data_IF_657155973597
#
_entry.id   IF_657155973597
#
_cell.length_a   1.000
_cell.length_b   1.000
_cell.length_c   1.000
_cell.angle_alpha   90.00
_cell.angle_beta   90.00
_cell.angle_gamma   90.00
#
_symmetry.space_group_name_H-M   'P 1'
#
loop_
_entity.id
_entity.type
_entity.pdbx_description
1 polymer ?
#
# COMPACT_ATOMS: atom_id res chain seq x y z
N UNK A 1 2.38 -16.45 17.99
CA UNK A 1 1.24 -16.45 17.48
C UNK A 1 1.30 -18.22 18.16
N UNK A 2 -0.47 -18.36 18.51
CA UNK A 2 -0.34 -19.85 18.77
C UNK A 2 -1.37 -20.91 17.92
N UNK A 3 -1.16 -21.85 17.58
CA UNK A 3 -1.58 -22.79 16.67
C UNK A 3 -2.34 -24.10 17.48
N UNK A 4 -3.32 -24.88 16.91
CA UNK A 4 -3.54 -26.11 18.12
C UNK A 4 -4.77 -26.87 16.50
N UNK A 5 -4.30 -27.66 16.64
CA UNK A 5 -5.46 -29.04 15.90
C UNK A 5 -6.51 -29.28 16.62
N UNK A 6 -7.68 -28.84 15.96
CA UNK A 6 -8.78 -29.58 16.63
C UNK A 6 -9.00 -30.44 15.57
N UNK A 7 -8.60 -31.21 15.76
CA UNK A 7 -8.78 -32.81 14.84
C UNK A 7 -9.03 -32.81 13.69
N UNK A 8 -7.87 -32.33 12.75
CA UNK A 8 -8.65 -32.40 11.76
C UNK A 8 -8.15 -33.42 10.45
N UNK A 9 -9.47 -33.87 10.00
CA UNK A 9 -8.94 -35.31 9.15
C UNK A 9 -7.97 -35.60 8.73
N UNK A 10 -7.07 -34.28 7.56
CA UNK A 10 -6.28 -34.71 7.10
C UNK A 10 -4.49 -34.13 8.04
N UNK A 11 -4.67 -33.62 8.94
CA UNK A 11 -3.74 -33.28 9.79
C UNK A 11 -2.86 -32.12 9.71
N UNK A 12 -2.40 -30.85 10.68
CA UNK A 12 -1.96 -29.79 10.79
C UNK A 12 -0.28 -30.49 10.43
N UNK A 13 0.37 -29.73 10.25
CA UNK A 13 1.85 -29.64 9.85
C UNK A 13 2.46 -28.27 10.03
N UNK A 14 3.65 -28.28 10.29
CA UNK A 14 4.15 -27.60 11.00
C UNK A 14 6.20 -27.27 10.53
N UNK A 15 6.44 -26.27 10.07
CA UNK A 15 7.74 -26.47 9.58
C UNK A 15 8.40 -25.25 10.11
N UNK A 16 9.92 -25.32 10.86
CA UNK A 16 10.70 -24.09 11.10
C UNK A 16 11.70 -23.58 9.92
N UNK A 17 10.98 -22.32 10.02
CA UNK A 17 12.48 -21.98 8.54
C UNK A 17 13.96 -22.63 8.55
N UNK A 18 14.18 -22.50 7.06
CA UNK A 18 15.41 -23.16 6.93
C UNK A 18 15.52 -24.68 6.87
N UNK A 19 14.77 -25.20 7.38
CA UNK A 19 14.48 -26.96 7.38
C UNK A 19 14.16 -27.47 5.97
N UNK A 20 15.51 -27.47 5.08
CA UNK A 20 14.73 -28.19 4.15
C UNK A 20 14.54 -29.93 3.52
N UNK A 21 13.57 -29.91 3.32
CA UNK A 21 13.04 -31.56 2.86
C UNK A 21 11.67 -32.11 3.55
N UNK A 22 10.98 -33.16 3.13
CA UNK A 22 9.62 -33.32 3.73
C UNK A 22 9.84 -33.97 5.61
N UNK A 23 11.21 -34.24 5.25
CA UNK A 23 11.44 -35.01 6.82
C UNK A 23 11.58 -33.76 8.03
N UNK A 24 11.36 -32.64 7.93
CA UNK A 24 11.27 -31.08 8.80
C UNK A 24 9.89 -30.92 9.29
N UNK A 25 8.94 -31.44 8.87
CA UNK A 25 7.57 -30.95 8.70
C UNK A 25 7.23 -31.88 10.16
N UNK A 26 6.47 -31.26 11.03
CA UNK A 26 6.20 -32.13 12.63
C UNK A 26 4.79 -31.66 12.54
N UNK A 27 3.77 -33.02 12.63
CA UNK A 27 2.57 -32.96 12.56
C UNK A 27 2.19 -32.71 13.83
N UNK A 28 0.79 -31.17 14.07
CA UNK A 28 0.73 -31.91 15.25
C UNK A 28 -0.25 -32.07 16.24
N UNK A 29 -0.27 -32.81 16.84
CA UNK A 29 -1.46 -33.42 17.63
C UNK A 29 -2.59 -32.89 18.27
N UNK A 30 -3.51 -33.32 17.86
CA UNK A 30 -5.11 -32.86 18.75
C UNK A 30 -4.79 -32.01 19.87
N UNK A 31 -5.45 -30.66 19.87
CA UNK A 31 -5.60 -30.17 21.23
C UNK A 31 -4.33 -29.76 22.17
N UNK A 32 -3.01 -30.40 21.32
CA UNK A 32 -1.97 -29.22 21.71
C UNK A 32 -1.35 -28.39 21.27
N UNK A 33 -1.49 -27.21 21.57
CA UNK A 33 -1.20 -25.79 21.01
C UNK A 33 0.54 -25.58 20.81
N UNK A 34 1.21 -25.31 19.46
CA UNK A 34 2.48 -24.84 19.44
C UNK A 34 2.56 -23.67 19.12
N UNK A 35 3.88 -22.35 19.71
CA UNK A 35 3.83 -21.33 19.07
C UNK A 35 4.36 -21.51 17.81
N UNK A 36 4.35 -20.60 17.61
CA UNK A 36 4.61 -20.48 16.06
C UNK A 36 5.10 -18.90 15.52
N UNK A 37 6.35 -19.16 15.17
CA UNK A 37 7.72 -18.07 15.04
C UNK A 37 7.33 -17.11 13.66
N UNK A 38 7.78 -15.79 13.32
CA UNK A 38 7.50 -15.44 11.85
C UNK A 38 8.71 -16.21 10.67
N UNK A 39 8.49 -16.90 9.88
CA UNK A 39 9.05 -17.84 8.86
C UNK A 39 8.52 -19.06 8.90
N UNK A 40 7.91 -19.34 10.07
CA UNK A 40 7.45 -20.85 10.20
C UNK A 40 6.09 -21.27 9.02
N UNK A 41 6.10 -22.70 8.28
CA UNK A 41 5.79 -22.52 7.46
C UNK A 41 4.15 -23.65 7.78
N UNK A 42 2.98 -23.78 7.49
CA UNK A 42 2.21 -24.67 8.47
C UNK A 42 1.19 -25.06 6.72
N UNK A 43 1.28 -26.17 7.11
CA UNK A 43 0.27 -27.02 6.39
C UNK A 43 -0.59 -27.84 6.39
N UNK A 44 -1.76 -27.21 5.76
CA UNK A 44 -3.58 -28.24 6.12
C UNK A 44 -3.63 -28.67 5.11
N UNK A 45 -3.58 -29.81 4.88
CA UNK A 45 -4.16 -31.09 3.52
C UNK A 45 -2.86 -29.91 2.63
N UNK A 46 -3.68 -29.54 1.60
CA UNK A 46 -3.08 -28.99 0.01
C UNK A 46 -2.61 -27.68 0.36
N UNK A 47 -3.26 -26.94 1.27
CA UNK A 47 -3.34 -25.03 1.68
C UNK A 47 -1.80 -25.21 2.18
N UNK A 48 -0.52 -23.98 2.45
CA UNK A 48 0.69 -24.24 2.40
C UNK A 48 0.91 -22.28 2.93
N UNK A 49 0.76 -22.40 4.13
CA UNK A 49 0.85 -20.87 4.72
C UNK A 49 2.34 -20.74 5.36
N UNK A 50 2.58 -19.34 5.08
CA UNK A 50 3.81 -18.70 5.44
C UNK A 50 3.40 -18.04 6.28
N UNK A 51 4.12 -18.56 7.69
CA UNK A 51 3.98 -17.05 8.76
C UNK A 51 4.89 -15.42 8.26
N UNK A 52 4.31 -14.63 7.34
CA UNK A 52 5.26 -13.67 7.65
C UNK A 52 5.38 -12.78 8.46
N UNK A 53 5.81 -11.98 9.48
CA UNK A 53 6.18 -10.96 10.09
C UNK A 53 4.57 -10.59 9.91
N UNK A 54 3.63 -9.90 10.79
CA UNK A 54 3.45 -8.83 10.49
C UNK A 54 4.17 -7.63 9.90
N UNK A 55 4.70 -6.88 9.04
CA UNK A 55 4.94 -5.58 8.57
C UNK A 55 3.63 -5.12 9.10
N UNK A 56 3.94 -4.12 10.51
CA UNK A 56 3.21 -3.11 10.74
C UNK A 56 2.39 -2.32 9.38
N UNK A 57 1.41 -2.58 9.05
CA UNK A 57 1.21 -1.37 8.13
C UNK A 57 1.82 0.12 8.79
N UNK A 58 2.46 0.47 7.37
CA UNK A 58 2.64 2.01 7.82
C UNK A 58 1.28 2.51 8.35
N UNK A 59 1.96 2.58 9.73
CA UNK A 59 0.97 3.38 10.16
C UNK A 59 0.52 5.16 9.92
N UNK A 60 -0.07 5.36 9.64
CA UNK A 60 -0.26 6.71 8.50
C UNK A 60 -0.06 7.42 9.29
N UNK A 61 -0.09 7.52 10.65
CA UNK A 61 0.37 8.65 11.72
C UNK A 61 2.29 8.17 12.16
N UNK A 62 3.02 7.07 10.99
CA UNK A 62 4.29 7.41 10.80
C UNK A 62 4.75 8.22 9.69
N UNK A 63 3.84 8.54 8.71
CA UNK A 63 3.96 10.00 8.07
C UNK A 63 3.83 11.28 8.65
N UNK A 64 5.29 10.78 8.91
CA UNK A 64 6.11 11.97 10.22
C UNK A 64 5.53 13.85 9.24
N UNK A 65 4.83 14.59 10.43
CA UNK A 65 4.49 15.95 9.88
C UNK A 65 4.15 16.33 8.81
N UNK A 66 4.37 15.44 7.44
CA UNK A 66 3.54 16.20 6.62
C UNK A 66 2.07 16.63 6.04
N UNK A 67 2.45 17.93 5.72
CA UNK A 67 1.43 19.18 6.20
C UNK A 67 0.79 17.84 5.03
N UNK A 68 -0.04 17.33 5.61
CA UNK A 68 -1.77 17.44 4.93
C UNK A 68 -2.34 18.28 3.88
N UNK A 69 -2.96 17.96 3.18
CA UNK A 69 -3.66 18.97 1.56
C UNK A 69 -4.67 19.11 2.65
N UNK A 70 -5.01 20.70 2.42
CA UNK A 70 -6.24 21.35 3.42
C UNK A 70 -7.85 20.00 2.84
N UNK A 71 -7.96 19.43 1.89
CA UNK A 71 -9.17 18.74 1.67
C UNK A 71 -8.94 17.74 1.92
N UNK A 72 -7.72 17.19 1.92
CA UNK A 72 -7.32 15.72 2.89
C UNK A 72 -7.67 16.07 4.63
N UNK A 73 -7.47 16.78 4.95
CA UNK A 73 -7.58 17.46 6.47
C UNK A 73 -9.19 17.53 6.85
N UNK A 74 -9.97 18.32 5.68
CA UNK A 74 -11.55 17.92 6.11
C UNK A 74 -11.92 16.41 5.87
N UNK A 75 -11.26 15.86 4.93
CA UNK A 75 -11.66 14.48 4.91
C UNK A 75 -11.58 14.03 6.01
N UNK A 76 -10.12 14.14 6.66
CA UNK A 76 -9.74 13.37 7.97
C UNK A 76 -10.86 13.69 9.04
N UNK A 77 -10.88 15.10 9.17
CA UNK A 77 -11.87 15.34 10.40
C UNK A 77 -13.30 15.24 10.19
N UNK A 78 -13.40 15.12 9.02
CA UNK A 78 -14.99 14.36 9.06
C UNK A 78 -15.15 12.94 9.26
N UNK A 79 -14.04 12.16 9.47
CA UNK A 79 -13.81 10.47 9.28
C UNK A 79 -13.83 10.59 10.73
N UNK A 80 -12.81 11.42 11.63
CA UNK A 80 -12.80 11.21 13.34
C UNK A 80 -14.02 11.98 13.67
N UNK A 81 -14.65 12.71 13.16
CA UNK A 81 -16.27 13.07 13.59
C UNK A 81 -17.30 11.71 13.53
N UNK A 82 -17.21 11.28 12.16
CA UNK A 82 -18.34 10.20 11.91
C UNK A 82 -18.02 8.97 12.76
N UNK A 83 -16.02 8.88 12.89
CA UNK A 83 -15.99 7.88 13.67
C UNK A 83 -16.53 6.85 14.62
N UNK A 84 -17.11 6.99 15.76
CA UNK A 84 -17.65 7.31 16.79
C UNK A 84 -19.14 6.83 16.94
N UNK A 85 -20.07 7.20 15.92
CA UNK A 85 -21.16 6.38 15.54
C UNK A 85 -21.51 5.25 14.90
N UNK A 86 -22.26 4.59 15.17
CA UNK A 86 -22.43 3.26 14.85
C UNK A 86 -23.22 3.33 13.09
N UNK A 87 -23.45 4.62 12.30
CA UNK A 87 -23.58 4.96 10.74
C UNK A 87 -22.80 4.11 10.07
N UNK A 88 -23.61 4.05 8.77
CA UNK A 88 -22.93 3.81 7.81
C UNK A 88 -22.32 4.31 7.59
N UNK A 89 -20.71 4.28 6.24
CA UNK A 89 -20.09 5.42 5.81
C UNK A 89 -19.58 4.90 4.54
N UNK A 90 -20.18 5.78 3.32
CA UNK A 90 -19.64 5.26 1.93
C UNK A 90 -18.32 6.13 1.25
N UNK A 91 -17.39 5.32 0.75
CA UNK A 91 -16.32 6.27 0.40
C UNK A 91 -16.47 6.45 -0.56
N UNK A 92 -16.34 7.18 -1.67
CA UNK A 92 -16.61 7.98 -2.85
C UNK A 92 -14.82 8.21 -3.44
N UNK A 93 -14.48 7.92 -4.80
CA UNK A 93 -13.56 8.24 -5.03
C UNK A 93 -12.46 7.54 -6.11
N UNK A 94 -11.93 7.95 -6.98
CA UNK A 94 -11.44 7.33 -7.92
C UNK A 94 -10.22 5.86 -7.35
N UNK A 95 -9.95 5.15 -8.42
CA UNK A 95 -9.34 4.02 -8.03
C UNK A 95 -7.99 4.21 -7.59
N UNK A 96 -7.40 3.48 -6.72
CA UNK A 96 -6.05 4.56 -5.79
C UNK A 96 -5.97 5.30 -4.86
N UNK A 97 -7.03 6.22 -5.13
CA UNK A 97 -6.79 7.69 -3.93
C UNK A 97 -6.85 7.07 -2.13
N UNK A 98 -6.58 5.60 -2.07
CA UNK A 98 -6.31 5.56 -0.67
C UNK A 98 -8.02 5.17 0.23
N UNK A 99 -8.85 5.04 -0.21
CA UNK A 99 -10.09 4.31 0.12
C UNK A 99 -10.32 3.04 1.25
N UNK A 100 -9.06 2.27 1.27
CA UNK A 100 -9.16 1.23 2.16
C UNK A 100 -8.58 1.77 2.97
N UNK A 101 -7.55 2.64 3.18
CA UNK A 101 -6.50 3.18 4.14
C UNK A 101 -7.60 3.76 5.19
N UNK A 102 -8.64 5.04 4.02
CA UNK A 102 -9.55 5.69 5.01
C UNK A 102 -10.90 4.33 5.53
N UNK A 103 -11.01 3.84 5.23
CA UNK A 103 -11.83 2.80 5.92
C UNK A 103 -11.69 2.28 6.64
N UNK A 104 -10.12 2.07 7.06
CA UNK A 104 -9.28 1.39 8.40
C UNK A 104 -9.40 2.72 9.27
N UNK A 105 -9.15 3.72 8.88
CA UNK A 105 -8.81 4.88 9.72
C UNK A 105 -10.59 5.30 10.74
N UNK A 106 -11.56 4.89 9.88
CA UNK A 106 -12.66 5.20 10.74
C UNK A 106 -12.92 3.57 10.97
N UNK A 107 -12.37 2.54 10.90
CA UNK A 107 -12.62 1.42 12.13
C UNK A 107 -11.72 1.67 13.60
N UNK A 108 -10.43 1.94 13.20
CA UNK A 108 -9.53 2.33 14.57
C UNK A 108 -10.46 3.48 15.64
N UNK A 109 -10.84 4.58 14.83
CA UNK A 109 -10.98 5.43 15.32
C UNK A 109 -12.58 5.05 15.94
N UNK A 110 -13.21 3.91 15.61
CA UNK A 110 -14.38 3.61 16.12
C UNK A 110 -14.70 3.37 17.50
N UNK A 111 -15.63 2.68 18.32
CA UNK A 111 -16.19 2.21 19.26
C UNK A 111 -15.48 0.73 19.27
N UNK A 112 -15.85 0.27 17.99
CA UNK A 112 -15.04 -1.20 17.62
C UNK A 112 -13.44 -1.24 17.31
N UNK A 113 -13.24 -0.56 17.36
CA UNK A 113 -11.49 -0.55 17.15
C UNK A 113 -10.22 -2.09 17.61
N UNK A 114 -11.43 -2.51 18.91
CA UNK A 114 -10.51 -3.50 19.10
C UNK A 114 -11.40 -4.83 18.40
N UNK A 115 -12.32 -4.69 17.87
CA UNK A 115 -12.71 -5.69 17.03
C UNK A 115 -12.63 -6.24 15.88
N UNK A 116 -13.07 -7.34 15.23
CA UNK A 116 -12.40 -7.95 13.73
C UNK A 116 -12.86 -6.88 12.89
N UNK A 117 -11.85 -6.13 12.27
CA UNK A 117 -12.77 -5.27 10.66
C UNK A 117 -12.07 -6.43 9.50
N UNK A 118 -13.48 -6.99 8.98
CA UNK A 118 -12.93 -7.80 7.65
C UNK A 118 -13.58 -6.75 6.15
N UNK A 119 -13.13 -7.47 5.34
CA UNK A 119 -12.70 -6.91 3.88
C UNK A 119 -13.60 -7.66 3.03
N UNK A 120 -14.33 -7.38 1.97
CA UNK A 120 -14.83 -7.88 1.10
C UNK A 120 -14.21 -7.22 -0.33
N UNK A 121 -13.62 -7.66 -1.54
CA UNK A 121 -14.19 -6.60 -2.71
C UNK A 121 -15.00 -7.42 -3.54
N UNK A 122 -15.89 -6.96 -3.61
CA UNK A 122 -16.99 -6.86 -4.69
C UNK A 122 -17.03 -7.05 -5.99
N UNK A 123 -15.54 -6.81 -6.45
CA UNK A 123 -15.34 -7.10 -8.12
C UNK A 123 -14.37 -8.02 -8.16
N UNK A 124 -13.60 -8.43 -7.14
CA UNK A 124 -12.30 -9.76 -7.00
C UNK A 124 -12.76 -11.03 -7.36
N UNK A 125 -14.46 -11.28 -6.99
CA UNK A 125 -15.04 -12.35 -7.03
C UNK A 125 -16.02 -12.81 -8.15
N UNK A 126 -15.76 -14.03 -8.32
CA UNK A 126 -16.90 -14.37 -9.52
C UNK A 126 -17.93 -14.23 -8.87
N UNK A 127 -19.45 -13.93 -9.48
CA UNK A 127 -20.62 -13.16 -8.84
C UNK A 127 -21.23 -14.07 -7.69
N UNK A 128 -21.30 -15.96 -7.70
CA UNK A 128 -22.12 -16.95 -7.36
C UNK A 128 -21.44 -16.66 -6.04
N UNK A 129 -20.05 -16.48 -5.96
CA UNK A 129 -18.58 -16.61 -4.86
C UNK A 129 -19.35 -14.89 -3.98
N UNK A 130 -19.36 -13.91 -4.46
CA UNK A 130 -19.57 -12.81 -3.45
C UNK A 130 -20.58 -13.08 -2.50
N UNK A 131 -21.91 -13.80 -3.39
CA UNK A 131 -22.78 -13.85 -2.64
C UNK A 131 -22.42 -14.96 -0.87
N UNK A 132 -21.72 -16.58 -1.47
CA UNK A 132 -21.44 -17.27 -0.36
C UNK A 132 -20.20 -16.04 0.39
N UNK A 133 -19.55 -15.70 -0.42
CA UNK A 133 -18.53 -15.01 0.60
C UNK A 133 -19.00 -14.34 1.88
N UNK A 134 -20.13 -13.44 1.18
CA UNK A 134 -20.95 -12.34 1.98
C UNK A 134 -21.88 -12.92 3.01
N UNK A 135 -22.37 -13.64 2.53
CA UNK A 135 -23.56 -14.20 3.67
C UNK A 135 -23.27 -15.73 4.06
N UNK A 136 -22.61 -16.58 3.53
CA UNK A 136 -22.65 -17.65 3.70
C UNK A 136 -23.25 -18.58 2.70
N UNK A 137 -23.14 -20.44 3.17
CA UNK A 137 -23.99 -21.17 2.09
C UNK A 137 -24.19 -21.82 3.52
N UNK A 138 -25.41 -22.88 3.60
CA UNK A 138 -25.74 -24.20 3.75
C UNK A 138 -25.41 -25.00 3.02
N UNK A 139 -25.25 -26.50 2.96
CA UNK A 139 -24.44 -27.39 2.33
C UNK A 139 -25.80 -27.81 1.67
N UNK A 140 -25.17 -28.48 0.10
CA UNK A 140 -25.95 -28.24 -1.37
C UNK A 140 -26.30 -27.12 -1.44
N UNK A 141 -26.13 -26.00 -1.15
CA UNK A 141 -27.27 -24.55 -1.47
C UNK A 141 -26.23 -24.05 -3.43
N UNK A 142 -25.49 -25.03 -3.94
CA UNK A 142 -25.35 -25.28 -5.07
C UNK A 142 -24.44 -26.09 -5.31
N UNK A 143 -23.89 -26.68 -6.60
CA UNK A 143 -22.63 -27.50 -6.59
C UNK A 143 -21.57 -26.83 -6.19
N UNK A 144 -20.63 -27.96 -5.48
CA UNK A 144 -19.33 -27.76 -4.52
C UNK A 144 -19.86 -27.42 -3.39
N UNK A 145 -20.83 -27.21 -3.24
CA UNK A 145 -21.41 -26.44 -1.80
C UNK A 145 -21.34 -27.76 -0.68
N UNK A 146 -20.19 -28.51 -0.55
CA UNK A 146 -20.36 -29.78 0.34
C UNK A 146 -20.71 -29.62 1.55
N UNK A 147 -19.72 -28.33 2.84
CA UNK A 147 -20.28 -28.04 3.62
C UNK A 147 -20.81 -26.90 4.12
N UNK A 148 -21.55 -26.70 4.93
CA UNK A 148 -22.10 -24.93 5.17
C UNK A 148 -20.98 -24.33 5.46
N UNK A 149 -20.62 -23.10 4.96
CA UNK A 149 -20.14 -22.04 5.39
C UNK A 149 -20.30 -20.93 6.28
N UNK A 150 -19.89 -20.06 7.29
CA UNK A 150 -20.73 -19.03 7.73
C UNK A 150 -19.98 -17.87 6.25
N UNK A 151 -20.86 -17.01 6.29
CA UNK A 151 -20.60 -15.64 5.70
C UNK A 151 -19.29 -14.37 6.44
N UNK A 152 -18.82 -13.62 5.55
CA UNK A 152 -18.15 -12.92 6.04
C UNK A 152 -18.66 -11.93 6.99
N UNK A 153 -20.45 -11.70 7.00
CA UNK A 153 -21.49 -10.89 8.28
C UNK A 153 -21.39 -11.28 9.23
N UNK A 154 -21.60 -12.86 9.34
CA UNK A 154 -21.53 -13.56 10.61
C UNK A 154 -20.27 -13.50 11.05
N UNK A 155 -19.03 -13.71 10.35
CA UNK A 155 -17.76 -13.98 11.18
C UNK A 155 -16.93 -12.33 11.70
N UNK A 156 -17.68 -11.90 11.37
CA UNK A 156 -17.63 -9.93 11.58
C UNK A 156 -18.16 -9.44 12.82
N UNK A 157 -19.06 -10.44 13.55
CA UNK A 157 -20.26 -9.78 14.69
C UNK A 157 -19.16 -9.53 15.63
N UNK A 158 -20.00 -8.14 15.91
CA UNK A 158 -19.55 -7.20 16.43
C UNK A 158 -18.32 -5.90 16.35
N UNK A 159 -17.66 -6.33 14.90
CA UNK A 159 -16.50 -5.67 14.36
C UNK A 159 -17.48 -4.63 13.11
N UNK A 160 -16.58 -4.94 11.93
CA UNK A 160 -16.40 -3.91 10.59
C UNK A 160 -16.39 -4.49 9.85
N UNK A 161 -17.32 -4.27 8.73
CA UNK A 161 -16.92 -5.04 7.09
C UNK A 161 -17.11 -3.72 6.77
N UNK A 162 -16.01 -3.79 5.83
CA UNK A 162 -15.65 -3.04 4.22
C UNK A 162 -15.91 -3.61 3.49
N UNK A 163 -16.91 -3.19 2.37
CA UNK A 163 -17.60 -3.78 1.50
C UNK A 163 -17.08 -2.97 0.21
N UNK A 164 -15.49 -3.33 -0.53
CA UNK A 164 -14.75 -2.66 -1.29
C UNK A 164 -15.75 -2.49 -2.84
N UNK A 165 -15.40 -1.96 -3.78
CA UNK A 165 -16.47 -1.69 -4.87
C UNK A 165 -17.74 -2.28 -4.83
N UNK A 166 -18.71 -1.75 -3.70
CA UNK A 166 -19.84 -1.92 -3.82
C UNK A 166 -20.99 -1.70 -4.92
N UNK A 167 -20.31 -0.98 -5.54
CA UNK A 167 -21.02 -0.71 -7.03
C UNK A 167 -21.17 -1.56 -7.87
N UNK A 168 -20.44 -2.44 -7.94
CA UNK A 168 -20.37 -3.72 -8.57
C UNK A 168 -21.02 -5.10 -7.99
N UNK A 169 -21.89 -5.00 -7.34
CA UNK A 169 -22.77 -5.64 -6.51
C UNK A 169 -23.91 -5.90 -7.90
N UNK A 170 -24.32 -7.16 -8.23
CA UNK A 170 -25.48 -7.37 -8.56
C UNK A 170 -26.95 -7.38 -7.66
N UNK A 171 -27.82 -6.61 -8.53
CA UNK A 171 -29.32 -6.38 -8.19
C UNK A 171 -29.49 -7.02 -7.01
N UNK A 172 -29.33 -8.59 -7.08
CA UNK A 172 -30.06 -9.63 -6.27
C UNK A 172 -29.14 -9.49 -5.22
N UNK A 173 -27.77 -9.70 -4.88
CA UNK A 173 -27.11 -9.47 -3.72
C UNK A 173 -27.11 -7.89 -2.96
N UNK A 174 -27.57 -6.66 -3.85
CA UNK A 174 -27.83 -5.74 -3.54
C UNK A 174 -28.93 -5.50 -2.43
N UNK A 175 -30.08 -6.48 -3.12
CA UNK A 175 -31.47 -6.74 -2.05
C UNK A 175 -30.79 -7.20 -0.73
N UNK A 176 -30.43 -7.89 -0.73
CA UNK A 176 -29.87 -9.21 0.23
C UNK A 176 -29.51 -8.54 1.36
N UNK A 177 -28.29 -7.81 0.90
CA UNK A 177 -27.67 -6.90 1.72
C UNK A 177 -28.54 -5.81 2.16
N UNK A 178 -29.22 -4.69 1.48
CA UNK A 178 -30.67 -4.09 2.02
C UNK A 178 -31.27 -4.85 3.01
N UNK A 179 -31.75 -5.54 3.01
CA UNK A 179 -32.45 -6.43 4.37
C UNK A 179 -30.94 -6.46 5.43
N UNK A 180 -30.34 -6.79 5.18
CA UNK A 180 -29.14 -7.43 6.34
C UNK A 180 -29.08 -5.59 7.14
N UNK A 181 -28.91 -5.08 6.29
CA UNK A 181 -28.94 -3.31 6.64
C UNK A 181 -29.87 -2.74 7.31
N UNK A 182 -31.32 -3.50 7.26
CA UNK A 182 -31.79 -2.67 7.97
C UNK A 182 -32.97 -3.68 9.30
N UNK A 183 -33.10 -5.33 8.56
CA UNK A 183 -33.80 -6.54 9.74
C UNK A 183 -32.30 -6.62 10.76
N UNK A 184 -31.13 -6.36 10.42
CA UNK A 184 -30.12 -6.55 11.46
C UNK A 184 -29.86 -8.58 11.12
N UNK A 185 -30.43 -9.18 10.37
CA UNK A 185 -30.09 -10.74 9.93
C UNK A 185 -29.33 -11.15 8.41
N UNK A 186 -29.15 -12.12 8.29
CA UNK A 186 -28.28 -12.58 7.40
C UNK A 186 -29.18 -13.73 7.08
N UNK A 187 -29.88 -13.80 5.50
CA UNK A 187 -29.82 -15.40 5.63
C UNK A 187 -28.99 -16.19 4.54
N UNK A 188 -28.06 -16.97 4.88
CA UNK A 188 -27.54 -18.04 3.69
C UNK A 188 -27.77 -18.20 3.11
N UNK A 189 -27.05 -18.58 1.61
CA UNK A 189 -27.88 -19.39 0.22
C UNK A 189 -27.90 -20.81 0.69
N UNK A 190 -28.87 -20.96 -0.42
CA UNK A 190 -29.69 -21.98 -0.09
C UNK A 190 -30.57 -22.46 1.98
N UNK A 191 -30.25 -21.49 2.65
CA UNK A 191 -30.94 -21.73 3.80
C UNK A 191 -32.15 -20.96 4.15
N UNK A 192 -32.62 -21.14 5.46
CA UNK A 192 -34.12 -20.83 5.75
C UNK A 192 -34.21 -20.26 7.02
N UNK A 193 -32.80 -20.30 7.73
CA UNK A 193 -32.95 -19.59 9.12
C UNK A 193 -32.07 -18.62 8.97
N UNK A 194 -33.06 -17.11 9.03
CA UNK A 194 -32.20 -15.55 9.64
C UNK A 194 -31.32 -16.40 11.01
N UNK A 195 -30.06 -15.49 10.36
CA UNK A 195 -29.13 -14.94 11.91
C UNK A 195 -28.88 -13.79 12.27
N UNK A 196 -28.78 -13.71 13.29
CA UNK A 196 -28.69 -11.84 13.65
C UNK A 196 -26.76 -11.48 13.59
N UNK A 197 -27.19 -10.68 12.79
CA UNK A 197 -25.87 -10.00 12.45
C UNK A 197 -25.83 -8.60 13.22
N UNK A 198 -24.82 -8.35 13.54
CA UNK A 198 -24.02 -7.18 14.86
C UNK A 198 -22.83 -6.52 13.97
N UNK A 199 -22.88 -5.57 12.80
CA UNK A 199 -21.54 -5.22 12.16
C UNK A 199 -21.91 -3.80 11.66
N UNK A 200 -20.75 -3.04 11.52
CA UNK A 200 -21.04 -1.47 11.22
C UNK A 200 -20.34 -1.35 9.96
N UNK A 201 -21.31 -1.27 8.73
CA UNK A 201 -21.12 -0.80 7.96
C UNK A 201 -20.10 0.47 7.60
N UNK A 202 -18.98 -0.03 6.93
CA UNK A 202 -17.83 1.04 5.37
C UNK A 202 -18.13 0.31 4.07
N UNK A 203 -18.62 1.36 2.93
CA UNK A 203 -18.70 0.94 1.82
C UNK A 203 -18.05 1.75 0.75
N UNK A 204 -17.15 1.35 -0.43
CA UNK A 204 -16.49 2.34 -1.00
C UNK A 204 -16.29 1.56 -2.21
N UNK A 205 -16.50 2.72 -3.22
CA UNK A 205 -16.30 2.53 -4.80
C UNK A 205 -16.24 3.75 -5.20
N UNK A 206 -15.63 3.07 -6.65
CA UNK A 206 -14.92 4.54 -7.45
C UNK A 206 -16.23 4.67 -8.59
N UNK A 207 -17.22 4.07 -8.22
CA UNK A 207 -18.55 4.42 -9.63
C UNK A 207 -19.63 5.68 -8.95
N UNK A 208 -20.04 6.64 -10.18
CA UNK A 208 -21.19 7.32 -9.85
C UNK A 208 -22.08 6.38 -8.92
N UNK A 209 -22.77 6.31 -8.52
CA UNK A 209 -24.24 5.07 -7.83
C UNK A 209 -25.01 6.56 -8.08
N UNK A 210 -24.61 7.76 -8.15
CA UNK A 210 -26.52 8.42 -8.33
C UNK A 210 -26.65 7.93 -9.93
N UNK A 211 -25.53 8.18 -10.84
CA UNK A 211 -25.50 7.48 -12.09
C UNK A 211 -26.21 5.99 -11.82
N UNK A 212 -25.56 5.29 -11.17
CA UNK A 212 -25.91 3.52 -11.57
C UNK A 212 -27.07 3.66 -11.11
N UNK A 213 -28.35 4.24 -10.50
CA UNK A 213 -29.32 4.39 -9.85
C UNK A 213 -30.60 4.85 -11.38
N UNK A 214 -30.21 6.07 -11.69
CA UNK A 214 -30.48 5.98 -12.64
C UNK A 214 -30.41 5.55 -14.05
N UNK A 215 -29.67 4.63 -14.25
CA UNK A 215 -29.75 3.47 -15.08
C UNK A 215 -30.21 2.25 -14.98
N UNK A 216 -30.35 2.00 -13.50
CA UNK A 216 -31.59 0.75 -12.93
C UNK A 216 -30.22 -0.12 -12.34
N UNK A 217 -29.22 0.09 -12.10
CA UNK A 217 -27.68 -0.97 -12.05
C UNK A 217 -27.50 -0.76 -10.61
N UNK A 218 -27.87 -0.14 -9.55
CA UNK A 218 -27.98 0.22 -8.35
C UNK A 218 -29.51 0.52 -8.01
N UNK A 219 -29.55 -0.37 -6.64
CA UNK A 219 -30.93 0.12 -5.92
C UNK A 219 -30.61 1.46 -5.27
N UNK A 220 -31.52 2.43 -5.42
CA UNK A 220 -32.20 3.73 -5.13
C UNK A 220 -32.19 3.53 -3.17
N UNK A 221 -32.59 2.58 -2.97
CA UNK A 221 -33.34 2.46 -0.92
C UNK A 221 -31.77 2.14 -0.92
N UNK A 222 -31.12 0.88 -1.47
CA UNK A 222 -29.81 0.32 -0.70
C UNK A 222 -28.49 1.36 -1.09
N UNK A 223 -28.75 2.63 -1.80
CA UNK A 223 -27.87 3.15 -1.47
C UNK A 223 -28.18 4.38 -0.74
N UNK A 224 -29.87 5.08 -0.43
CA UNK A 224 -29.63 5.98 1.12
C UNK A 224 -28.90 5.08 2.32
N UNK A 225 -29.61 3.70 1.84
CA UNK A 225 -29.23 3.18 3.51
C UNK A 225 -27.42 2.98 3.94
N UNK A 226 -27.01 2.73 2.79
CA UNK A 226 -25.18 2.96 2.85
C UNK A 226 -24.65 4.57 2.72
N UNK A 227 -25.62 5.15 2.24
CA UNK A 227 -25.21 6.97 2.44
C UNK A 227 -25.20 7.67 3.66
N UNK A 228 -24.83 6.53 4.91
CA UNK A 228 -25.60 7.20 6.12
C UNK A 228 -24.47 8.80 6.25
N UNK A 229 -23.36 8.61 5.98
CA UNK A 229 -22.38 9.59 5.68
C UNK A 229 -21.33 9.22 4.73
N UNK A 230 -21.60 10.27 3.59
CA UNK A 230 -20.80 10.15 2.47
C UNK A 230 -19.30 11.13 2.65
N UNK A 231 -18.37 10.27 2.23
CA UNK A 231 -17.26 10.55 2.28
C UNK A 231 -16.54 10.86 0.83
N UNK A 232 -16.15 12.26 0.50
CA UNK A 232 -15.67 12.34 -1.09
C UNK A 232 -14.08 12.67 -1.25
N UNK A 233 -13.48 11.38 -1.64
CA UNK A 233 -11.77 11.65 -1.35
C UNK A 233 -11.50 12.45 -2.82
N UNK A 234 -10.54 12.95 -2.69
CA UNK A 234 -10.08 13.89 -4.15
C UNK A 234 -9.31 13.18 -4.46
N UNK A 235 -8.87 13.00 -5.79
CA UNK A 235 -7.61 12.55 -6.54
C UNK A 235 -6.39 13.14 -5.75
N UNK A 236 -5.58 12.36 -6.24
CA UNK A 236 -4.04 12.66 -6.24
C UNK A 236 -3.80 14.47 -6.57
N UNK A 237 -4.38 14.71 -7.88
CA UNK A 237 -4.00 15.76 -8.50
C UNK A 237 -4.37 16.76 -7.88
N UNK A 238 -4.85 16.60 -7.45
CA UNK A 238 -5.87 17.94 -6.16
C UNK A 238 -5.81 18.35 -4.96
N UNK A 239 -4.69 17.27 -4.79
CA UNK A 239 -3.59 17.03 -3.50
C UNK A 239 -2.05 17.11 -3.50
N UNK A 240 -1.74 18.23 -4.15
CA UNK A 240 -0.17 18.04 -4.90
C UNK A 240 0.55 18.34 -2.98
N UNK A 241 0.18 18.61 -2.31
CA UNK A 241 1.05 18.66 -1.26
C UNK A 241 1.45 17.50 -0.48
N UNK A 242 0.58 16.35 -0.72
CA UNK A 242 1.03 15.09 -0.34
C UNK A 242 1.93 14.14 -1.54
N UNK A 243 2.19 14.79 -2.51
CA UNK A 243 2.60 14.20 -3.72
C UNK A 243 4.19 13.47 -3.10
N UNK A 244 4.58 14.53 -2.63
CA UNK A 244 6.37 14.98 -2.09
C UNK A 244 6.37 13.72 -1.24
N UNK A 245 6.06 13.95 0.07
CA UNK A 245 5.87 12.86 1.45
C UNK A 245 5.46 11.71 0.86
N UNK A 246 4.41 11.59 0.47
CA UNK A 246 4.02 9.82 -0.33
C UNK A 246 5.11 9.56 -0.94
N UNK A 247 5.94 10.16 -2.51
CA UNK A 247 7.25 9.64 -2.75
C UNK A 247 8.14 9.24 -2.19
N UNK A 248 8.47 9.96 -0.95
CA UNK A 248 9.29 9.74 -0.13
C UNK A 248 9.03 8.72 0.86
N UNK A 249 8.12 8.21 0.94
CA UNK A 249 7.71 7.45 2.15
C UNK A 249 7.74 5.87 1.27
N UNK A 250 6.90 5.94 -0.23
CA UNK A 250 7.00 4.91 -0.79
C UNK A 250 8.70 4.55 -1.20
N UNK A 251 9.20 5.17 -1.72
CA UNK A 251 10.98 5.20 -1.74
C UNK A 251 11.66 5.02 -0.68
N UNK A 252 11.43 5.61 0.36
CA UNK A 252 11.78 4.63 1.35
C UNK A 252 11.68 3.23 1.57
N UNK A 253 10.22 2.78 1.85
CA UNK A 253 9.73 1.43 2.15
C UNK A 253 10.39 0.55 0.80
N UNK A 254 10.72 0.84 -0.48
CA UNK A 254 11.06 0.08 -1.48
C UNK A 254 12.73 -0.68 -1.01
N UNK A 255 13.36 1.02 -0.64
CA UNK A 255 14.91 0.77 -0.42
C UNK A 255 15.18 -0.15 0.46
N UNK A 256 14.75 0.50 1.37
CA UNK A 256 14.65 -0.71 2.81
C UNK A 256 13.95 -2.36 2.37
N UNK A 257 13.44 -2.71 1.63
CA UNK A 257 12.69 -4.08 1.43
C UNK A 257 14.06 -4.34 0.34
N UNK A 258 15.17 -4.18 -0.40
CA UNK A 258 16.31 -4.49 -1.13
C UNK A 258 17.02 -4.44 -0.53
N UNK A 259 17.52 -4.46 0.91
CA UNK A 259 18.16 -4.94 1.93
C UNK A 259 19.52 -3.89 1.93
N UNK A 260 19.20 -2.55 1.35
CA UNK A 260 20.46 -0.63 1.05
C UNK A 260 20.46 -0.73 2.22
N UNK A 261 21.55 -0.40 2.71
CA UNK A 261 21.53 0.36 4.11
C UNK A 261 21.71 2.18 4.02
N UNK A 262 22.36 2.26 2.63
CA UNK A 262 22.07 3.62 2.27
C UNK A 262 20.61 4.49 2.10
N UNK A 263 20.80 6.07 2.56
CA UNK A 263 19.32 6.66 2.68
C UNK A 263 19.08 6.78 1.10
N UNK A 264 18.11 6.35 0.45
CA UNK A 264 17.33 7.42 -1.08
C UNK A 264 17.38 8.74 -1.06
N UNK A 265 17.73 8.79 -2.42
CA UNK A 265 16.75 10.50 -2.22
C UNK A 265 16.36 10.70 -3.67
N UNK A 266 15.74 11.48 -3.80
CA UNK A 266 15.08 11.63 -5.33
C UNK A 266 15.59 12.96 -6.08
N UNK A 267 15.82 12.85 -6.98
CA UNK A 267 16.67 14.37 -7.77
C UNK A 267 15.58 15.22 -8.18
N UNK A 268 16.32 16.67 -8.11
CA UNK A 268 14.96 17.87 -8.05
C UNK A 268 14.56 17.55 -9.49
N UNK A 269 14.94 17.03 -10.62
CA UNK A 269 14.09 16.57 -12.00
C UNK A 269 13.69 15.52 -11.68
N UNK A 270 13.84 14.66 -10.68
CA UNK A 270 12.28 13.70 -10.46
C UNK A 270 11.71 14.07 -9.57
N UNK A 271 11.79 15.07 -8.74
CA UNK A 271 10.67 15.36 -8.35
C UNK A 271 9.71 16.35 -8.98
N UNK A 272 10.19 17.29 -9.27
CA UNK A 272 9.94 17.66 -10.77
C UNK A 272 9.04 17.63 -11.95
N UNK A 273 9.11 16.13 -12.39
CA UNK A 273 8.69 15.62 -12.93
C UNK A 273 6.91 14.76 -12.23
N UNK A 274 7.45 14.00 -11.26
CA UNK A 274 6.25 13.64 -10.24
C UNK A 274 5.26 14.68 -9.81
N UNK A 275 5.86 15.79 -9.98
CA UNK A 275 4.31 16.89 -9.35
C UNK A 275 3.61 16.83 -10.68
N UNK A 276 4.49 16.78 -12.00
CA UNK A 276 3.84 17.61 -13.76
C UNK A 276 2.77 16.46 -13.73
N UNK A 277 2.94 14.99 -13.35
CA UNK A 277 1.61 14.32 -13.78
C UNK A 277 0.39 14.10 -13.18
N UNK A 278 -0.62 13.77 -13.73
CA UNK A 278 -1.40 13.82 -13.21
C UNK A 278 -2.29 12.56 -13.18
N UNK A 279 -1.16 11.48 -12.42
CA UNK A 279 -1.28 10.33 -12.13
C UNK A 279 -2.54 9.88 -11.77
N UNK A 280 -3.61 9.26 -13.19
CA UNK A 280 -5.03 8.91 -13.06
C UNK A 280 -5.08 6.97 -12.27
N UNK A 281 -4.31 6.62 -11.98
CA UNK A 281 -3.79 5.78 -10.74
C UNK A 281 -3.86 5.91 -9.51
N UNK A 282 -3.73 7.22 -9.14
CA UNK A 282 -3.48 7.64 -7.97
C UNK A 282 -2.70 7.61 -6.99
N UNK A 283 -2.52 7.33 -5.68
CA UNK A 283 -1.37 6.54 -4.91
C UNK A 283 -0.52 5.51 -5.29
N UNK A 284 -2.26 5.25 -5.97
CA UNK A 284 -1.28 3.05 -7.05
C UNK A 284 -0.35 3.42 -7.53
N UNK A 285 -0.81 4.07 -8.69
CA UNK A 285 0.13 4.43 -9.91
C UNK A 285 1.51 4.90 -9.01
N UNK A 286 1.33 6.48 -8.63
CA UNK A 286 2.61 6.60 -7.93
C UNK A 286 3.36 5.58 -7.29
N UNK A 287 3.26 4.74 -6.00
CA UNK A 287 3.83 3.46 -5.60
C UNK A 287 4.33 2.58 -6.32
N UNK A 288 3.65 2.09 -7.56
CA UNK A 288 4.60 1.20 -8.65
C UNK A 288 5.64 2.23 -9.51
N UNK A 289 5.16 3.50 -9.72
CA UNK A 289 5.87 4.01 -10.26
C UNK A 289 7.59 4.39 -9.28
N UNK A 290 7.50 4.82 -7.83
CA UNK A 290 8.48 4.96 -6.95
C UNK A 290 9.19 3.74 -7.28
N UNK A 291 8.05 2.64 -6.44
CA UNK A 291 8.83 1.24 -6.29
C UNK A 291 9.83 0.58 -7.45
N UNK A 292 9.34 0.75 -8.83
CA UNK A 292 10.17 0.61 -9.98
C UNK A 292 11.56 1.09 -10.48
N UNK A 293 11.62 2.55 -9.92
CA UNK A 293 12.47 3.43 -10.11
C UNK A 293 13.08 3.30 -8.96
N UNK A 294 13.24 2.82 -7.52
CA UNK A 294 14.05 2.30 -6.64
C UNK A 294 14.75 0.70 -6.98
N UNK A 295 14.18 -0.21 -7.70
CA UNK A 295 14.75 -1.45 -8.72
C UNK A 295 15.44 -1.05 -9.53
N UNK A 296 15.11 0.09 -10.50
CA UNK A 296 16.14 0.69 -11.55
C UNK A 296 17.46 1.15 -10.98
N UNK A 297 17.34 1.26 -10.09
CA UNK A 297 18.37 2.53 -9.31
C UNK A 297 19.30 1.90 -8.17
N UNK A 298 20.85 1.79 -9.53
CA UNK A 298 21.60 1.13 -9.02
C UNK A 298 22.98 2.16 -7.37
N UNK A 299 22.67 3.32 -7.76
CA UNK A 299 22.95 4.10 -6.66
C UNK A 299 22.07 5.13 -5.92
N UNK A 300 22.15 5.16 -4.59
CA UNK A 300 20.95 5.92 -3.95
C UNK A 300 20.58 7.32 -4.40
N UNK A 301 20.53 7.21 -5.94
CA UNK A 301 19.85 8.96 -5.89
C UNK A 301 18.86 8.53 -7.27
N UNK A 302 18.00 8.64 -7.19
CA UNK A 302 16.65 8.49 -8.52
C UNK A 302 16.40 9.82 -9.25
N UNK A 303 16.67 9.45 -10.28
CA UNK A 303 16.88 10.60 -11.50
C UNK A 303 15.34 10.23 -12.19
N UNK A 304 14.84 11.28 -13.09
CA UNK A 304 13.71 11.26 -13.28
C UNK A 304 14.01 9.99 -14.91
N UNK A 305 14.88 9.79 -15.13
CA UNK A 305 15.22 8.62 -16.03
C UNK A 305 14.96 7.21 -15.78
N UNK A 306 14.84 7.05 -14.12
CA UNK A 306 14.70 5.79 -13.51
C UNK A 306 12.89 5.74 -12.97
N UNK A 307 12.38 6.89 -13.47
CA UNK A 307 10.47 7.35 -13.37
C UNK A 307 9.83 6.71 -14.56
N UNK A 308 10.61 7.38 -15.80
CA UNK A 308 10.49 7.53 -16.71
C UNK A 308 11.39 6.49 -17.98
N UNK A 309 11.35 5.53 -17.85
CA UNK A 309 12.34 4.55 -18.97
C UNK A 309 12.01 5.29 -20.33
N UNK A 310 11.14 5.46 -20.64
CA UNK A 310 10.69 5.98 -22.04
C UNK A 310 11.05 7.29 -22.31
N UNK A 311 11.24 8.21 -21.86
CA UNK A 311 11.88 9.65 -21.84
C UNK A 311 13.10 8.95 -22.56
N UNK A 312 13.54 9.94 -23.92
CA UNK A 312 14.89 9.93 -24.30
C UNK A 312 15.39 10.70 -23.10
N UNK A 313 16.86 10.40 -22.90
CA UNK A 313 17.58 11.30 -21.49
C UNK A 313 17.42 12.72 -22.00
N UNK A 314 16.99 13.32 -20.67
CA UNK A 314 16.98 14.72 -21.16
C UNK A 314 18.01 15.26 -21.83
N UNK A 315 18.55 16.09 -22.69
CA UNK A 315 19.49 16.63 -23.32
C UNK A 315 20.35 17.33 -21.65
N UNK A 316 21.57 16.78 -21.56
CA UNK A 316 21.90 17.30 -20.35
C UNK A 316 21.72 19.13 -20.40
N UNK A 317 21.51 19.56 -19.51
CA UNK A 317 21.00 21.27 -19.27
C UNK A 317 22.20 21.79 -19.99
N UNK A 318 21.69 22.78 -21.00
CA UNK A 318 22.97 22.87 -21.68
C UNK A 318 24.43 23.49 -21.24
N UNK A 319 24.88 23.01 -20.53
CA UNK A 319 26.22 23.00 -20.12
C UNK A 319 26.18 25.03 -19.88
N UNK A 320 26.22 25.93 -19.18
CA UNK A 320 26.41 26.87 -19.15
C UNK A 320 27.66 27.54 -19.84
N UNK A 321 27.28 28.09 -21.19
CA UNK A 321 27.99 28.27 -22.42
C UNK A 321 28.92 28.54 -21.62
N UNK A 322 30.31 27.57 -22.38
CA UNK A 322 31.68 27.57 -21.36
C UNK A 322 32.65 28.80 -20.98
N UNK A 323 32.04 29.69 -20.45
CA UNK A 323 32.47 30.95 -20.21
C UNK A 323 34.46 30.86 -19.85
N UNK A 324 34.30 31.39 -21.35
CA UNK A 324 36.32 31.71 -21.04
C UNK A 324 36.99 31.55 -20.57
N UNK A 325 36.58 31.03 -18.49
CA UNK A 325 37.62 30.97 -17.99
C UNK A 325 38.16 29.33 -17.31
N UNK A 326 37.76 28.46 -18.39
CA UNK A 326 37.98 27.17 -18.40
C UNK A 326 38.92 26.31 -19.38
N UNK A 327 39.12 27.96 -19.97
CA UNK A 327 40.80 27.61 -20.94
C UNK A 327 41.83 27.72 -20.32
N UNK A 328 42.18 28.60 -19.10
CA UNK A 328 42.97 28.65 -18.23
C UNK A 328 42.80 27.72 -16.89
N UNK A 329 43.49 26.61 -16.88
CA UNK A 329 43.48 25.15 -16.01
C UNK A 329 43.49 25.95 -14.53
N UNK A 330 42.44 25.61 -13.35
CA UNK A 330 42.53 25.67 -11.86
C UNK A 330 43.74 25.46 -11.86
N UNK A 331 43.93 26.71 -10.91
CA UNK A 331 45.19 27.12 -10.45
C UNK A 331 45.40 26.08 -9.11
N UNK A 332 46.94 26.00 -9.05
CA UNK A 332 47.19 25.15 -7.81
C UNK A 332 46.33 25.12 -6.53
N UNK A 333 46.21 26.61 -6.10
CA UNK A 333 45.77 26.87 -4.63
C UNK A 333 43.49 26.59 -4.72
N UNK A 334 43.29 26.42 -5.95
CA UNK A 334 41.89 26.30 -5.92
C UNK A 334 41.64 24.72 -6.24
N UNK A 335 42.47 23.96 -6.41
CA UNK A 335 42.66 22.31 -6.63
C UNK A 335 43.08 22.17 -5.16
N UNK A 336 44.12 22.67 -4.43
CA UNK A 336 44.49 22.57 -3.16
C UNK A 336 43.13 22.11 -2.13
N UNK A 337 42.73 23.91 -1.98
CA UNK A 337 41.28 24.04 -1.24
C UNK A 337 39.94 23.11 -1.26
N UNK A 338 39.60 22.24 -2.54
CA UNK A 338 38.74 21.73 -3.02
C UNK A 338 39.18 20.59 -2.44
N UNK A 339 40.35 20.15 -2.71
CA UNK A 339 40.64 18.80 -1.96
C UNK A 339 40.58 18.42 -0.67
N UNK A 340 41.45 19.88 0.65
CA UNK A 340 41.49 19.73 1.53
C UNK A 340 39.48 20.03 2.00
N UNK A 341 39.00 20.77 1.46
CA UNK A 341 37.65 20.70 1.59
C UNK A 341 36.78 19.56 2.03
N UNK A 342 37.41 18.41 0.94
CA UNK A 342 36.32 17.12 1.06
C UNK A 342 37.47 16.55 1.09
N UNK A 343 38.52 16.48 2.30
CA UNK A 343 39.37 15.55 2.86
C UNK A 343 40.23 14.63 2.18
N UNK A 344 40.06 14.59 1.11
CA UNK A 344 41.37 13.88 0.07
C UNK A 344 40.18 13.36 -0.87
N UNK A 345 38.98 13.29 -0.81
CA UNK A 345 38.16 12.80 -1.44
C UNK A 345 37.96 13.58 -2.96
N UNK A 346 38.36 12.66 -3.85
CA UNK A 346 39.02 13.21 -5.77
C UNK A 346 37.84 12.99 -5.95
N UNK A 347 36.09 12.26 -5.51
CA UNK A 347 35.18 12.41 -6.41
C UNK A 347 34.37 13.31 -5.98
N UNK A 348 34.16 13.67 -4.42
CA UNK A 348 33.60 14.99 -4.03
C UNK A 348 34.12 16.46 -4.71
N UNK A 349 35.06 16.67 -4.71
CA UNK A 349 36.48 17.36 -4.91
C UNK A 349 36.06 17.91 -6.63
N UNK A 350 36.08 16.66 -7.46
CA UNK A 350 35.82 16.77 -8.57
C UNK A 350 34.01 17.29 -9.02
N UNK A 351 33.21 16.64 -8.34
CA UNK A 351 31.93 17.51 -8.49
C UNK A 351 31.51 18.33 -7.70
N UNK A 352 32.38 19.28 -6.94
CA UNK A 352 32.30 20.31 -6.12
C UNK A 352 32.73 21.75 -7.35
N UNK A 353 34.09 20.99 -8.17
CA UNK A 353 34.47 21.78 -9.07
C UNK A 353 34.11 21.74 -10.72
N UNK A 354 32.84 21.11 -10.41
CA UNK A 354 32.17 20.75 -11.79
C UNK A 354 33.07 19.76 -13.29
N UNK A 355 33.62 19.38 -12.28
CA UNK A 355 34.72 18.38 -13.66
C UNK A 355 34.64 17.00 -13.43
N UNK A 356 35.58 16.11 -14.18
CA UNK A 356 35.13 14.49 -14.00
C UNK A 356 36.51 14.46 -13.40
N UNK A 357 36.12 13.25 -12.64
CA UNK A 357 37.24 12.69 -11.69
C UNK A 357 38.61 12.67 -12.68
N UNK A 358 38.64 12.39 -13.94
CA UNK A 358 39.75 12.38 -14.63
C UNK A 358 40.45 13.07 -14.90
N UNK A 359 40.08 14.22 -15.27
CA UNK A 359 39.87 15.60 -15.54
C UNK A 359 40.93 16.11 -14.06
N UNK A 360 40.04 16.03 -12.88
CA UNK A 360 40.74 15.95 -11.90
C UNK A 360 42.40 15.72 -11.52
N UNK A 361 42.04 14.04 -11.44
CA UNK A 361 43.54 13.66 -11.35
C UNK A 361 44.59 14.16 -12.57
N UNK A 362 44.06 14.15 -13.56
CA UNK A 362 45.29 15.02 -14.83
C UNK A 362 45.87 16.15 -14.25
N UNK A 363 44.98 17.21 -13.47
CA UNK A 363 45.64 18.49 -13.26
C UNK A 363 46.23 18.25 -11.90
N UNK A 364 46.02 17.08 -10.76
CA UNK A 364 46.80 17.07 -9.56
C UNK A 364 47.65 16.31 -10.05
N UNK A 365 48.07 15.95 -11.13
CA UNK A 365 49.43 15.67 -11.08
C UNK A 365 50.50 16.34 -12.10
N UNK A 366 49.56 17.34 -12.93
CA UNK A 366 50.29 18.59 -13.74
C UNK A 366 50.86 19.38 -12.76
N UNK A 367 49.70 20.08 -11.76
CA UNK A 367 50.37 20.96 -10.81
C UNK A 367 50.90 20.50 -9.68
N UNK A 368 51.47 19.05 -9.77
CA UNK A 368 52.38 17.93 -8.62
C UNK A 368 51.95 18.22 -7.15
N UNK A 369 50.49 18.06 -7.15
CA UNK A 369 49.58 18.46 -5.97
C UNK A 369 49.86 16.78 -4.77
N UNK A 370 50.52 16.84 -3.87
CA UNK A 370 50.34 15.56 -3.09
C UNK A 370 49.32 14.69 -2.59
N UNK A 371 49.47 13.47 -3.66
CA UNK A 371 48.03 12.99 -3.16
C UNK A 371 48.25 12.70 -1.64
N UNK A 372 46.85 13.31 -0.86
CA UNK A 372 46.39 12.88 0.54
C UNK A 372 46.67 11.23 0.45
N UNK A 373 47.60 11.15 1.66
CA UNK A 373 47.06 9.38 2.07
C UNK A 373 45.74 9.44 2.62
N UNK A 374 44.76 8.67 2.03
CA UNK A 374 43.73 8.26 2.70
C UNK A 374 44.46 7.65 4.47
N UNK A 375 43.58 8.17 5.36
CA UNK A 375 43.55 7.66 6.62
C UNK A 375 42.97 6.14 6.74
N UNK A 376 43.55 5.30 7.29
CA UNK A 376 42.62 3.82 7.54
C UNK A 376 41.50 4.67 8.68
#
# INVERSE_FOLDING_TARGET
LTLEDLGSTNGTWVRAPGSDGAAAETRLEPGRPVTLSPGDTVRLGAVTLVLVPAAAPPSPDTAGGAALDPAMREVHALIDRVAPAEIPVLLLGETGVGKEVLAERVHRASRRSGRPMLRLNCAALAEHLVESELFGHERGAFTGAHVAKPGLLESASGGTVLLDEVGDLRLESQARLLRVLEEGKALRVGGVSPRPIDVRFVAATHKDLDEAVREGRFRRDLYYRLAGVVVRIPPLRERPAELDPLAHTFLRAAWARSGRADEPALAPDALAWLMAQPWPGNIRELRHCVERAALLCEGGFITRAHLDPGAAPAPAPPLPPASETVRGGLTRAVLEAALERHAGNQTRAAAALGVSRRTLVNWIERHGIARPRGGR
#
